data_IF_550515107802
#
_entry.id   IF_550515107802
#
_cell.length_a   1.000
_cell.length_b   1.000
_cell.length_c   1.000
_cell.angle_alpha   90.00
_cell.angle_beta   90.00
_cell.angle_gamma   90.00
#
_symmetry.space_group_name_H-M   'P 1'
#
loop_
_entity.id
_entity.type
_entity.pdbx_description
1 polymer ?
#
# COMPACT_ATOMS: atom_id res chain seq x y z
N UNK A 1 -12.27 0.68 -16.20
CA UNK A 1 -11.21 0.05 -15.72
C UNK A 1 -10.01 -0.11 -16.73
N UNK A 2 -10.12 -0.80 -17.65
CA UNK A 2 -8.84 -1.00 -18.54
C UNK A 2 -7.85 0.27 -18.85
N UNK A 3 -8.73 1.36 -19.31
CA UNK A 3 -8.06 2.75 -19.49
C UNK A 3 -7.05 2.92 -17.95
N UNK A 4 -7.73 2.69 -17.16
CA UNK A 4 -7.08 3.31 -15.38
C UNK A 4 -5.78 2.43 -15.74
N UNK A 5 -6.08 1.13 -15.65
CA UNK A 5 -4.76 -0.04 -15.26
C UNK A 5 -3.99 0.31 -16.72
N UNK A 6 -4.14 0.74 -17.78
CA UNK A 6 -3.04 0.97 -19.03
C UNK A 6 -2.36 2.22 -18.59
N UNK A 7 -2.94 2.99 -18.06
CA UNK A 7 -2.46 4.50 -17.95
C UNK A 7 -1.73 4.35 -16.51
N UNK A 8 -1.80 3.67 -15.42
CA UNK A 8 -1.17 3.22 -13.99
C UNK A 8 0.21 2.61 -15.02
N UNK A 9 -0.06 1.69 -14.76
CA UNK A 9 0.95 0.68 -16.10
C UNK A 9 2.11 2.41 -16.74
N UNK A 10 1.48 2.56 -17.50
CA UNK A 10 2.66 3.26 -18.45
C UNK A 10 3.11 4.17 -17.52
N UNK A 11 2.40 5.04 -16.55
CA UNK A 11 3.13 5.85 -15.42
C UNK A 11 4.30 5.33 -14.08
N UNK A 12 3.83 3.91 -14.08
CA UNK A 12 4.91 3.59 -13.54
C UNK A 12 6.10 2.93 -14.26
N UNK A 13 5.91 2.83 -15.52
CA UNK A 13 7.07 2.66 -16.40
C UNK A 13 7.78 4.09 -15.93
N UNK A 14 7.17 5.53 -16.67
CA UNK A 14 8.13 6.24 -16.35
C UNK A 14 7.30 7.27 -16.01
N UNK A 15 7.41 7.39 -14.41
CA UNK A 15 7.10 8.67 -13.36
C UNK A 15 6.60 10.23 -13.72
N UNK A 16 6.12 10.77 -14.17
CA UNK A 16 6.10 12.63 -14.03
C UNK A 16 5.22 13.06 -12.69
N UNK A 17 6.13 14.24 -12.65
CA UNK A 17 5.35 15.25 -11.51
C UNK A 17 4.55 15.89 -12.70
N UNK A 18 3.17 15.79 -12.91
CA UNK A 18 2.18 16.14 -13.65
C UNK A 18 0.89 15.73 -13.01
N UNK A 19 -0.01 16.78 -12.97
CA UNK A 19 -1.48 16.29 -11.97
C UNK A 19 -2.40 15.80 -13.11
N UNK A 20 -3.39 15.68 -13.07
CA UNK A 20 -4.66 15.25 -13.67
C UNK A 20 -5.25 16.66 -14.38
N UNK A 21 -5.13 16.68 -15.54
CA UNK A 21 -5.99 17.97 -15.65
C UNK A 21 -7.68 18.22 -15.80
N UNK A 22 -8.12 16.60 -15.78
CA UNK A 22 -9.71 16.59 -15.14
C UNK A 22 -10.04 16.53 -14.06
N UNK A 23 -10.80 18.30 -13.56
CA UNK A 23 -10.85 17.84 -12.01
C UNK A 23 -12.27 17.60 -11.64
N UNK A 24 -13.46 16.62 -12.78
CA UNK A 24 -14.70 16.44 -12.38
C UNK A 24 -14.39 15.76 -11.59
N UNK A 25 -15.43 15.63 -10.76
CA UNK A 25 -15.36 14.63 -9.36
C UNK A 25 -15.74 13.64 -9.56
N UNK A 26 -16.79 13.19 -10.55
CA UNK A 26 -16.79 11.80 -11.29
C UNK A 26 -16.11 11.05 -11.93
N UNK A 27 -15.26 11.51 -12.60
CA UNK A 27 -13.80 11.42 -13.46
C UNK A 27 -13.18 10.78 -11.97
N UNK A 28 -12.71 11.12 -11.16
CA UNK A 28 -12.13 11.30 -10.15
C UNK A 28 -12.41 9.91 -9.16
N UNK A 29 -13.41 10.07 -9.05
CA UNK A 29 -13.82 8.70 -8.06
C UNK A 29 -14.31 7.43 -9.10
N UNK A 30 -14.70 7.73 -10.10
CA UNK A 30 -14.06 6.41 -11.35
C UNK A 30 -12.87 5.99 -11.24
N UNK A 31 -11.71 6.74 -11.26
CA UNK A 31 -10.36 6.43 -11.57
C UNK A 31 -9.93 5.66 -10.03
N UNK A 32 -10.51 6.48 -8.56
CA UNK A 32 -10.11 5.87 -7.44
C UNK A 32 -10.69 4.33 -7.12
N UNK A 33 -12.11 4.33 -7.36
CA UNK A 33 -12.63 2.52 -7.24
C UNK A 33 -11.84 2.04 -8.32
N UNK A 34 -11.46 2.12 -9.74
CA UNK A 34 -10.78 1.45 -10.20
C UNK A 34 -9.43 1.25 -9.67
N UNK A 35 -8.48 2.31 -9.57
CA UNK A 35 -7.60 1.64 -8.18
C UNK A 35 -7.34 1.28 -6.83
N UNK A 36 -8.62 1.09 -6.14
CA UNK A 36 -8.48 0.04 -5.20
C UNK A 36 -8.89 -0.51 -5.51
N UNK A 37 -9.92 -1.31 -6.39
CA UNK A 37 -9.93 -2.91 -7.01
C UNK A 37 -8.80 -2.76 -7.23
N UNK A 38 -7.96 -2.28 -8.36
CA UNK A 38 -6.63 -2.65 -8.83
C UNK A 38 -6.14 -3.60 -7.78
N UNK A 39 -5.47 -2.26 -6.38
CA UNK A 39 -5.04 -2.82 -5.62
C UNK A 39 -5.14 -3.92 -4.88
N UNK A 40 -6.67 -3.96 -4.56
CA UNK A 40 -7.46 -5.18 -3.40
C UNK A 40 -6.95 -6.66 -4.59
N UNK A 41 -6.77 -6.15 -5.66
CA UNK A 41 -6.31 -7.90 -6.49
C UNK A 41 -5.13 -7.91 -6.79
N UNK A 42 -4.18 -7.24 -6.90
CA UNK A 42 -3.25 -7.06 -6.59
C UNK A 42 -2.52 -7.41 -5.24
N UNK A 43 -3.11 -7.13 -3.97
CA UNK A 43 -2.67 -7.81 -3.04
C UNK A 43 -3.09 -9.05 -2.73
N UNK A 44 -4.88 -9.59 -3.40
CA UNK A 44 -4.85 -10.61 -3.23
C UNK A 44 -4.11 -11.88 -4.02
N UNK A 45 -3.73 -11.44 -5.34
CA UNK A 45 -2.75 -12.08 -6.28
C UNK A 45 -1.54 -12.37 -5.79
N UNK A 46 -0.68 -11.52 -4.54
CA UNK A 46 0.04 -12.12 -4.09
C UNK A 46 0.11 -13.17 -3.19
N UNK A 47 -1.00 -13.02 -2.18
CA UNK A 47 -1.09 -13.82 -0.89
C UNK A 47 -0.77 -15.16 -1.19
N UNK A 48 -1.16 -16.15 -2.53
CA UNK A 48 -0.55 -17.71 -2.56
C UNK A 48 1.04 -17.36 -2.25
N UNK A 49 1.92 -16.43 -2.45
CA UNK A 49 3.21 -16.97 -2.12
C UNK A 49 3.61 -16.78 -0.74
N UNK A 50 2.93 -15.98 -0.07
CA UNK A 50 3.09 -15.74 1.42
C UNK A 50 2.75 -17.17 2.40
N UNK A 51 1.73 -17.88 1.45
CA UNK A 51 1.45 -19.55 1.87
C UNK A 51 2.44 -20.34 1.89
N UNK A 52 3.18 -20.15 1.06
CA UNK A 52 3.89 -21.12 0.45
C UNK A 52 5.19 -21.20 1.10
N UNK A 53 5.64 -19.91 1.66
CA UNK A 53 6.57 -19.23 2.58
C UNK A 53 6.16 -19.96 3.69
N UNK A 54 5.09 -19.65 4.06
CA UNK A 54 4.86 -19.94 5.79
C UNK A 54 5.04 -21.64 5.42
N UNK A 55 4.14 -22.29 4.80
CA UNK A 55 4.26 -24.09 4.40
C UNK A 55 5.41 -24.50 4.44
N UNK A 56 6.52 -23.83 3.68
CA UNK A 56 7.71 -24.43 3.73
C UNK A 56 8.88 -24.09 4.91
N UNK A 57 8.05 -23.28 5.72
CA UNK A 57 8.70 -22.87 7.16
C UNK A 57 10.02 -21.96 7.10
N UNK A 58 9.71 -21.32 6.19
CA UNK A 58 10.71 -20.02 5.69
C UNK A 58 11.04 -19.07 6.44
N UNK A 59 9.62 -18.47 7.10
CA UNK A 59 9.22 -17.47 7.73
C UNK A 59 8.03 -18.14 8.32
N UNK A 60 8.35 -17.91 9.83
CA UNK A 60 7.11 -17.72 10.60
C UNK A 60 6.43 -17.05 10.55
N UNK A 61 5.09 -16.57 9.71
CA UNK A 61 4.07 -15.79 10.06
C UNK A 61 3.21 -15.72 10.91
N UNK A 62 2.41 -16.28 11.86
CA UNK A 62 2.08 -16.77 12.78
C UNK A 62 2.78 -15.88 14.16
N UNK A 63 4.20 -15.28 14.30
CA UNK A 63 4.30 -14.63 15.38
C UNK A 63 3.68 -13.45 15.16
N UNK A 64 2.60 -13.29 15.69
CA UNK A 64 1.73 -11.98 15.37
C UNK A 64 1.87 -10.60 16.26
N UNK A 65 2.65 -9.74 15.85
CA UNK A 65 2.59 -8.61 16.39
C UNK A 65 1.09 -7.88 16.67
N UNK A 66 -0.15 -8.33 15.50
CA UNK A 66 -1.39 -8.00 15.73
C UNK A 66 -1.94 -8.73 16.80
N UNK A 67 -1.75 -10.06 17.37
CA UNK A 67 -2.37 -10.89 18.19
C UNK A 67 -2.16 -10.33 19.47
N UNK A 68 -0.68 -9.68 19.77
CA UNK A 68 -0.21 -8.91 20.56
C UNK A 68 -1.03 -7.95 21.00
N UNK A 69 -1.23 -7.43 20.25
CA UNK A 69 -1.72 -6.03 19.80
C UNK A 69 -3.11 -6.04 20.55
N UNK A 70 -3.90 -7.22 19.59
CA UNK A 70 -5.16 -7.90 20.19
C UNK A 70 -5.54 -8.11 21.52
N UNK A 71 -4.57 -8.76 22.10
CA UNK A 71 -4.55 -9.18 23.68
C UNK A 71 -4.76 -7.46 24.44
N UNK A 72 -4.01 -6.71 24.29
CA UNK A 72 -3.40 -5.25 24.72
C UNK A 72 -4.89 -4.18 24.48
N UNK A 73 -5.61 -4.37 22.96
CA UNK A 73 -6.30 -3.24 22.78
C UNK A 73 -7.67 -4.31 22.06
N UNK A 74 -8.89 -3.25 22.23
CA UNK A 74 -9.98 -3.14 21.70
C UNK A 74 -9.60 -3.54 19.84
N UNK A 75 -10.65 -4.69 19.22
CA UNK A 75 -10.18 -4.52 17.98
C UNK A 75 -10.74 -3.33 17.51
N UNK A 76 -11.46 -2.57 17.70
CA UNK A 76 -12.06 -1.31 16.79
C UNK A 76 -11.00 -0.30 17.40
N UNK A 77 -10.22 -0.14 18.34
CA UNK A 77 -9.45 0.54 18.69
C UNK A 77 -8.10 0.23 17.49
N UNK A 78 -7.94 -1.36 17.07
CA UNK A 78 -6.96 -1.46 16.09
C UNK A 78 -6.89 -0.99 14.82
N UNK A 79 -8.69 -1.51 14.48
CA UNK A 79 -9.00 -1.02 13.40
C UNK A 79 -9.06 0.72 13.17
N UNK A 80 -9.40 1.30 13.54
CA UNK A 80 -9.19 3.02 14.16
C UNK A 80 -7.42 3.26 13.66
N UNK A 81 -6.59 2.40 14.33
CA UNK A 81 -5.23 2.78 14.13
C UNK A 81 -4.78 2.73 12.84
N UNK A 82 -4.93 1.04 12.01
CA UNK A 82 -4.67 0.84 10.98
C UNK A 82 -5.64 1.39 10.01
N UNK A 83 -7.09 1.77 9.95
CA UNK A 83 -7.69 2.24 8.78
C UNK A 83 -7.16 3.75 8.66
N UNK A 84 -7.20 4.21 9.86
CA UNK A 84 -7.33 6.29 9.87
C UNK A 84 -5.95 6.74 10.08
N UNK A 85 -5.29 6.04 11.53
CA UNK A 85 -3.83 6.77 11.59
C UNK A 85 -2.74 6.45 10.99
N UNK A 86 -2.71 5.03 10.64
CA UNK A 86 -1.75 4.64 10.11
C UNK A 86 -1.62 5.19 8.96
N UNK A 87 -2.55 5.19 7.96
CA UNK A 87 -2.65 6.14 6.32
C UNK A 87 -2.26 7.57 6.70
N UNK A 88 -2.73 7.86 7.63
CA UNK A 88 -2.52 9.33 7.67
C UNK A 88 -1.25 9.76 7.67
N UNK A 89 -0.65 9.31 8.86
CA UNK A 89 1.18 9.34 8.82
C UNK A 89 1.50 8.44 7.90
N UNK A 90 1.16 7.20 7.60
CA UNK A 90 2.48 7.17 6.25
C UNK A 90 2.22 7.75 4.86
N UNK A 91 0.89 8.54 4.45
CA UNK A 91 0.96 9.01 3.88
C UNK A 91 1.67 10.87 3.65
N UNK A 92 1.32 11.44 4.84
CA UNK A 92 2.41 12.45 5.34
C UNK A 92 3.89 12.40 5.19
N UNK A 93 4.29 10.84 5.43
CA UNK A 93 5.62 10.73 5.64
C UNK A 93 6.05 10.30 3.77
N UNK A 94 5.55 9.32 3.74
CA UNK A 94 5.59 8.74 2.21
C UNK A 94 5.70 9.46 0.92
N UNK A 95 4.04 10.08 0.83
CA UNK A 95 3.52 10.81 0.01
C UNK A 95 3.63 12.37 -0.49
N UNK A 96 3.47 12.64 0.95
CA UNK A 96 3.65 14.76 0.78
C UNK A 96 4.69 14.85 0.36
N UNK A 97 6.10 14.18 0.62
CA UNK A 97 7.26 15.03 -0.07
C UNK A 97 7.74 14.44 -1.64
N UNK A 98 7.13 13.54 -2.15
CA UNK A 98 7.29 13.55 -3.41
C UNK A 98 7.30 14.28 -4.14
N UNK A 99 6.00 15.16 -4.25
CA UNK A 99 6.15 16.66 -4.96
C UNK A 99 7.47 17.53 -4.30
N UNK A 100 8.22 17.47 -4.02
CA UNK A 100 8.93 18.47 -3.46
C UNK A 100 10.39 18.22 -4.51
N UNK A 101 10.20 17.09 -5.09
CA UNK A 101 11.32 17.00 -6.26
C UNK A 101 11.11 17.33 -7.76
N UNK A 102 11.34 18.45 -8.26
CA UNK A 102 10.50 19.00 -8.75
C UNK A 102 11.30 18.68 -10.77
N UNK A 103 12.57 17.71 -10.65
CA UNK A 103 13.83 17.99 -12.02
C UNK A 103 13.05 16.11 -12.22
N UNK A 104 13.31 16.12 -13.81
CA UNK A 104 12.70 14.70 -14.09
C UNK A 104 13.13 14.03 -13.40
N UNK A 105 14.44 13.66 -13.38
CA UNK A 105 15.45 12.70 -13.49
C UNK A 105 15.22 12.87 -11.83
N UNK A 106 15.35 13.74 -10.64
CA UNK A 106 14.95 13.50 -9.53
C UNK A 106 13.91 13.11 -8.74
N UNK A 107 12.65 13.66 -9.25
CA UNK A 107 11.18 13.17 -9.24
C UNK A 107 11.55 11.90 -9.45
N UNK A 108 12.19 10.97 -10.77
CA UNK A 108 11.53 9.53 -10.92
C UNK A 108 12.57 8.77 -9.81
N UNK A 109 14.00 9.06 -9.63
CA UNK A 109 14.17 8.14 -8.54
C UNK A 109 13.71 8.97 -7.15
N UNK A 110 13.35 9.90 -6.78
CA UNK A 110 12.28 9.90 -5.45
C UNK A 110 11.00 9.46 -5.34
N UNK A 111 10.19 9.32 -6.29
CA UNK A 111 8.70 8.39 -6.81
C UNK A 111 9.07 7.03 -6.17
N UNK A 112 10.19 6.29 -7.07
CA UNK A 112 10.93 4.89 -6.43
C UNK A 112 11.03 4.63 -5.23
N UNK A 113 12.03 5.36 -4.87
CA UNK A 113 12.36 5.38 -3.38
C UNK A 113 11.85 5.49 -2.02
N UNK A 114 10.83 6.30 -2.39
CA UNK A 114 9.81 6.46 -1.13
C UNK A 114 8.69 5.29 -1.14
N UNK A 115 8.50 4.93 -2.67
CA UNK A 115 7.66 3.54 -2.62
C UNK A 115 8.69 2.57 -2.32
N UNK A 116 9.94 2.04 -2.07
CA UNK A 116 10.45 1.18 -1.59
C UNK A 116 10.48 0.91 0.07
N UNK A 117 10.87 2.03 -0.10
CA UNK A 117 11.26 3.15 1.68
C UNK A 117 9.83 2.27 2.57
N UNK A 118 8.76 2.72 1.76
CA UNK A 118 7.19 2.59 2.45
C UNK A 118 7.09 1.13 2.34
N UNK A 119 7.70 0.26 1.24
CA UNK A 119 7.31 -1.07 1.30
C UNK A 119 8.47 -2.10 2.50
N UNK A 120 10.11 -1.53 2.94
CA UNK A 120 10.69 -1.56 3.60
C UNK A 120 10.07 -1.37 5.03
N UNK A 121 9.12 -0.29 5.45
CA UNK A 121 8.63 -0.55 6.89
C UNK A 121 8.09 -1.33 7.17
N UNK A 122 7.67 -2.16 6.32
CA UNK A 122 6.34 -3.16 6.67
C UNK A 122 7.76 -4.31 7.12
N UNK A 123 8.82 -4.73 6.66
CA UNK A 123 9.37 -5.87 7.33
C UNK A 123 9.13 -5.71 8.82
N UNK A 124 9.14 -4.75 9.40
CA UNK A 124 8.67 -4.39 11.09
C UNK A 124 7.70 -5.39 11.35
N UNK A 125 6.44 -6.06 10.54
CA UNK A 125 5.81 -6.44 10.76
C UNK A 125 6.45 -8.26 10.77
N UNK A 126 7.32 -8.64 10.51
CA UNK A 126 7.99 -9.79 10.92
C UNK A 126 9.30 -9.56 11.83
N UNK A 127 9.61 -10.88 13.10
CA UNK A 127 10.67 -11.67 13.45
C UNK A 127 11.87 -11.44 12.41
N UNK A 128 12.61 -10.27 12.91
CA UNK A 128 13.93 -10.27 11.97
C UNK A 128 15.31 -11.64 11.98
N UNK A 129 14.47 -12.30 10.98
CA UNK A 129 15.42 -13.43 10.33
C UNK A 129 16.39 -13.20 9.30
N UNK A 130 17.18 -14.20 9.04
CA UNK A 130 18.22 -14.56 8.07
C UNK A 130 17.22 -14.43 7.16
N UNK A 131 16.34 -15.39 7.12
CA UNK A 131 15.47 -16.24 5.70
C UNK A 131 14.62 -14.94 5.62
N UNK A 132 14.32 -14.00 6.54
CA UNK A 132 13.12 -12.74 6.28
C UNK A 132 14.14 -11.64 5.56
N UNK A 133 14.91 -11.51 5.99
CA UNK A 133 16.55 -10.50 5.08
C UNK A 133 16.43 -10.94 4.14
N UNK A 134 16.43 -12.11 3.44
CA UNK A 134 17.07 -12.66 1.79
C UNK A 134 15.92 -12.58 1.23
N UNK A 135 14.75 -13.10 1.72
CA UNK A 135 13.51 -12.67 1.21
C UNK A 135 12.52 -11.49 1.41
N UNK A 136 13.21 -10.55 1.80
CA UNK A 136 12.71 -9.15 1.88
C UNK A 136 11.99 -8.35 0.76
N UNK A 137 12.81 -9.14 -0.64
CA UNK A 137 11.95 -8.30 -1.83
C UNK A 137 10.95 -8.63 -2.17
N UNK A 138 11.00 -10.01 -1.61
CA UNK A 138 9.48 -10.41 -2.00
C UNK A 138 8.38 -9.96 -0.69
N UNK A 139 8.65 -10.29 0.72
CA UNK A 139 7.64 -9.91 1.55
C UNK A 139 7.50 -8.42 1.61
N UNK A 140 8.24 -7.65 0.89
CA UNK A 140 7.79 -6.79 0.71
C UNK A 140 6.80 -5.97 -0.50
N UNK A 141 6.97 -7.04 -1.72
CA UNK A 141 6.39 -6.38 -2.63
C UNK A 141 5.23 -6.00 -2.75
N UNK A 142 4.18 -6.54 -2.02
CA UNK A 142 2.69 -5.96 -2.14
C UNK A 142 2.90 -4.06 -1.55
N UNK A 143 3.55 -3.85 -0.36
CA UNK A 143 3.47 -2.49 -0.23
C UNK A 143 4.06 -1.94 -1.04
N UNK A 144 5.55 -2.53 -1.78
CA UNK A 144 5.96 -1.61 -2.64
C UNK A 144 5.40 -1.67 -3.73
N UNK A 145 4.47 -2.03 -4.34
CA UNK A 145 3.63 -2.09 -5.04
C UNK A 145 2.46 -0.94 -4.92
N UNK A 146 1.57 -1.02 -4.06
CA UNK A 146 0.74 -0.59 -3.51
C UNK A 146 1.49 1.23 -3.02
N UNK A 147 3.03 0.84 -2.63
CA UNK A 147 3.77 2.04 -2.96
C UNK A 147 3.21 3.06 -3.86
N UNK A 148 3.53 2.48 -5.01
CA UNK A 148 3.52 3.35 -6.43
C UNK A 148 1.92 3.80 -7.23
N UNK A 149 1.14 2.66 -6.54
CA UNK A 149 -0.35 3.16 -6.54
C UNK A 149 -0.64 4.56 -6.12
N UNK A 150 -0.67 4.26 -4.74
CA UNK A 150 -0.48 5.56 -4.02
C UNK A 150 0.34 6.69 -4.20
N UNK A 151 1.19 6.93 -4.72
CA UNK A 151 2.13 7.97 -5.28
C UNK A 151 1.65 8.20 -6.61
N UNK A 152 1.19 7.36 -7.87
CA UNK A 152 0.09 7.65 -8.75
C UNK A 152 -0.80 8.53 -8.22
N UNK A 153 -1.76 7.78 -7.36
CA UNK A 153 -3.21 9.12 -7.02
C UNK A 153 -2.58 9.84 -6.44
N UNK A 154 -1.27 10.36 -5.53
CA UNK A 154 -1.07 11.49 -5.33
C UNK A 154 -0.50 12.48 -5.85
N UNK A 155 0.73 12.28 -7.24
CA UNK A 155 0.82 12.96 -8.30
C UNK A 155 -0.73 13.57 -9.13
N UNK A 156 -1.39 13.01 -9.40
CA UNK A 156 -2.64 13.03 -10.20
C UNK A 156 -3.56 13.35 -9.85
N UNK A 157 -4.12 13.58 -8.65
CA UNK A 157 -4.99 13.77 -7.98
C UNK A 157 -5.06 14.46 -6.45
N UNK A 158 -4.06 14.08 -5.64
CA UNK A 158 -3.16 14.94 -4.70
C UNK A 158 -3.24 14.03 -3.19
N UNK A 159 -2.82 14.82 -2.56
CA UNK A 159 -2.48 14.01 -0.95
C UNK A 159 -3.78 13.56 -0.23
N UNK A 160 -4.78 13.70 -0.38
CA UNK A 160 -6.56 13.43 -0.15
C UNK A 160 -6.90 12.11 -0.27
N UNK A 161 -6.82 12.00 -1.79
CA UNK A 161 -7.14 11.01 -2.40
C UNK A 161 -5.99 10.16 -2.54
N UNK A 162 -4.30 9.87 -1.97
CA UNK A 162 -3.84 9.11 -1.58
C UNK A 162 -4.17 8.61 -0.24
N UNK A 163 -4.64 9.03 0.81
CA UNK A 163 -5.05 8.81 2.13
C UNK A 163 -6.19 8.22 1.95
N UNK A 164 -7.68 8.49 1.28
CA UNK A 164 -8.35 7.88 0.81
C UNK A 164 -8.41 6.18 0.86
N UNK A 165 -7.61 6.41 -0.42
CA UNK A 165 -7.14 5.18 -0.88
C UNK A 165 -6.65 3.91 -0.42
N UNK A 166 -5.76 4.54 0.58
CA UNK A 166 -5.27 3.72 1.57
C UNK A 166 -6.08 3.50 2.62
N UNK A 167 -6.59 4.42 3.12
CA UNK A 167 -7.17 4.06 3.98
C UNK A 167 -8.59 3.15 3.70
N UNK A 168 -9.14 3.64 2.58
CA UNK A 168 -10.29 2.15 1.98
C UNK A 168 -9.59 0.65 1.67
N UNK A 169 -8.26 0.77 1.35
CA UNK A 169 -7.45 -0.10 1.14
C UNK A 169 -7.86 -0.75 2.36
N UNK A 170 -6.91 -0.80 3.44
CA UNK A 170 -6.83 -1.36 4.91
C UNK A 170 -8.18 -2.06 5.52
N UNK A 171 -9.03 -0.75 5.24
CA UNK A 171 -10.41 -1.36 5.42
C UNK A 171 -10.76 -2.26 5.23
N UNK A 172 -10.62 -2.85 3.74
CA UNK A 172 -11.04 -4.06 3.15
C UNK A 172 -10.60 -4.95 4.12
N UNK A 173 -9.54 -4.85 3.94
CA UNK A 173 -8.48 -6.07 4.92
C UNK A 173 -8.62 -6.16 5.96
N UNK A 174 -8.79 -5.21 6.56
CA UNK A 174 -8.99 -5.39 8.32
C UNK A 174 -10.54 -5.50 8.63
N UNK A 175 -11.09 -5.10 7.62
CA UNK A 175 -13.14 -5.92 8.05
C UNK A 175 -13.09 -7.35 7.32
N UNK A 176 -12.05 -7.71 6.44
CA UNK A 176 -12.49 -9.05 6.14
C UNK A 176 -11.47 -10.18 6.82
N UNK A 177 -10.62 -9.64 7.59
CA UNK A 177 -10.53 -10.37 8.93
C UNK A 177 -11.18 -10.64 10.06
N UNK A 178 -11.65 -9.62 10.66
CA UNK A 178 -13.05 -9.25 11.61
C UNK A 178 -13.91 -10.29 11.12
N UNK A 179 -14.49 -10.44 9.60
CA UNK A 179 -15.69 -11.17 9.43
C UNK A 179 -14.88 -12.98 9.41
N UNK A 180 -13.80 -13.07 9.05
CA UNK A 180 -12.97 -14.78 9.66
C UNK A 180 -13.56 -15.03 10.62
N UNK A 181 -13.35 -13.88 11.96
CA UNK A 181 -13.66 -14.61 13.32
C UNK A 181 -14.78 -14.88 13.87
N UNK A 182 -16.00 -14.98 12.95
CA UNK A 182 -17.61 -15.25 13.25
C UNK A 182 -17.67 -16.14 12.50
N UNK A 183 -16.38 -17.28 11.49
CA UNK A 183 -17.02 -18.33 11.28
C UNK A 183 -16.55 -19.36 12.07
#
# INVERSE_FOLDING_TARGET
>A
MKETFQELISYLKNPVLEKDTNQNSTYRFQKFFHLLIISIITGAALSPLFVLIEELGWVNMNEHAMEELLKEHSKWFIAFLAIILAPLFEELFFRAPITLFHGKKTFKIAFYAFALLFGLVHLTNFTITTNVLLLAPILVAPQTILGGYLGFIRVRFGLQWSILLHACYNAFFVLLSFAGDLA
#
